data_IF_473311568204
#
_entry.id   IF_473311568204
#
_cell.length_a   1.000
_cell.length_b   1.000
_cell.length_c   1.000
_cell.angle_alpha   90.00
_cell.angle_beta   90.00
_cell.angle_gamma   90.00
#
_symmetry.space_group_name_H-M   'P 1'
#
loop_
_entity.id
_entity.type
_entity.pdbx_description
1 polymer ?
#
# COMPACT_ATOMS: atom_id res chain seq x y z
N UNK A 1 -68.87 13.58 37.67
CA UNK A 1 -67.36 13.03 37.88
C UNK A 1 -66.74 12.37 36.65
N UNK A 2 -66.39 13.20 35.45
CA UNK A 2 -65.34 13.21 34.69
C UNK A 2 -63.99 13.47 35.02
N UNK A 3 -62.64 12.30 35.00
CA UNK A 3 -61.53 12.39 34.91
C UNK A 3 -61.04 12.52 33.69
N UNK A 4 -60.65 14.18 33.51
CA UNK A 4 -59.84 14.72 32.48
C UNK A 4 -58.06 14.30 32.63
N UNK A 5 -58.15 13.22 31.88
CA UNK A 5 -56.26 12.68 32.20
C UNK A 5 -55.25 13.63 31.01
N UNK A 6 -54.54 14.47 31.66
CA UNK A 6 -53.67 15.37 30.85
C UNK A 6 -52.69 14.55 30.46
N UNK A 7 -52.80 14.82 28.83
CA UNK A 7 -51.91 14.10 28.15
C UNK A 7 -50.11 14.90 28.39
N UNK A 8 -49.01 14.07 29.12
CA UNK A 8 -47.71 15.22 29.56
C UNK A 8 -47.10 14.46 27.57
N UNK A 9 -46.75 15.75 27.03
CA UNK A 9 -45.61 15.16 26.54
C UNK A 9 -44.36 15.53 26.64
N UNK A 10 -43.67 14.15 26.44
CA UNK A 10 -42.48 14.08 26.52
C UNK A 10 -41.26 14.83 25.83
N UNK A 11 -40.51 15.22 25.84
CA UNK A 11 -39.30 15.95 24.79
C UNK A 11 -38.85 15.03 24.34
N UNK A 12 -39.16 15.84 23.19
CA UNK A 12 -38.22 15.10 21.72
C UNK A 12 -36.62 14.55 22.19
N UNK A 13 -36.38 13.31 22.06
CA UNK A 13 -34.63 12.95 22.20
C UNK A 13 -34.56 13.35 20.67
N UNK A 14 -33.60 14.18 21.25
CA UNK A 14 -32.74 14.53 19.92
C UNK A 14 -31.75 13.75 19.64
N UNK A 15 -32.45 12.90 18.63
CA UNK A 15 -31.69 11.37 18.04
C UNK A 15 -30.59 11.96 17.01
N UNK A 16 -29.41 12.46 17.29
CA UNK A 16 -28.35 12.54 16.39
C UNK A 16 -28.54 11.70 14.83
N UNK A 17 -28.81 12.89 14.18
CA UNK A 17 -28.92 11.64 12.42
C UNK A 17 -27.72 10.84 12.02
N UNK A 18 -28.02 9.32 12.32
CA UNK A 18 -27.51 8.52 12.21
C UNK A 18 -26.43 8.51 10.42
N UNK A 19 -26.49 9.77 9.86
CA UNK A 19 -25.50 10.12 8.47
C UNK A 19 -24.56 10.88 9.52
N UNK A 20 -23.95 11.16 10.42
CA UNK A 20 -22.75 11.87 10.87
C UNK A 20 -21.78 10.84 11.20
N UNK A 21 -21.95 9.30 11.15
CA UNK A 21 -21.12 9.05 11.44
C UNK A 21 -20.91 7.85 9.74
N UNK A 22 -20.97 8.08 8.99
CA UNK A 22 -20.85 7.68 7.84
C UNK A 22 -19.76 8.52 6.58
N UNK A 23 -18.82 8.27 7.24
CA UNK A 23 -17.41 9.07 6.52
C UNK A 23 -16.05 8.63 7.21
N UNK A 24 -15.93 7.69 8.13
CA UNK A 24 -14.84 6.96 8.31
C UNK A 24 -14.55 6.56 6.63
N UNK A 25 -13.28 7.59 5.97
CA UNK A 25 -13.29 6.82 4.93
C UNK A 25 -11.57 6.36 4.90
N UNK A 26 -11.87 5.36 4.10
CA UNK A 26 -10.70 4.31 4.38
C UNK A 26 -9.23 5.04 3.80
N UNK A 27 -8.56 5.28 4.32
CA UNK A 27 -7.20 5.80 4.85
C UNK A 27 -6.31 5.42 3.26
N UNK A 28 -6.61 4.35 2.94
CA UNK A 28 -6.20 3.83 1.53
C UNK A 28 -6.31 4.71 0.60
N UNK A 29 -7.29 4.43 0.36
CA UNK A 29 -8.60 4.73 -0.52
C UNK A 29 -8.55 6.38 -1.01
N UNK A 30 -8.59 6.75 0.33
CA UNK A 30 -8.77 8.60 0.31
C UNK A 30 -6.65 8.92 -0.25
N UNK A 31 -6.01 8.14 0.08
CA UNK A 31 -4.77 8.95 -0.02
C UNK A 31 -4.57 7.98 -1.64
N UNK A 32 -5.08 6.95 -2.65
CA UNK A 32 -5.13 6.74 -3.49
C UNK A 32 -6.00 8.21 -4.88
N UNK A 33 -6.95 8.46 -4.09
CA UNK A 33 -7.45 9.42 -4.82
C UNK A 33 -6.77 10.79 -4.70
N UNK A 34 -6.39 11.17 -3.48
CA UNK A 34 -5.62 12.17 -3.57
C UNK A 34 -3.81 12.20 -4.35
N UNK A 35 -3.39 10.79 -4.19
CA UNK A 35 -2.27 10.84 -5.51
C UNK A 35 -2.77 11.26 -6.87
N UNK A 36 -3.64 10.75 -7.73
CA UNK A 36 -4.63 10.11 -8.88
C UNK A 36 -4.87 11.76 -8.94
N UNK A 37 -5.60 12.90 -7.90
CA UNK A 37 -5.48 13.97 -8.38
C UNK A 37 -4.54 15.06 -8.89
N UNK A 38 -3.69 15.15 -7.64
CA UNK A 38 -2.06 15.77 -8.05
C UNK A 38 -1.31 15.11 -9.35
N UNK A 39 -0.28 15.72 -9.35
CA UNK A 39 0.67 15.67 -10.33
C UNK A 39 2.18 14.48 -10.01
N UNK A 40 2.21 14.33 -8.56
CA UNK A 40 3.14 13.84 -8.08
C UNK A 40 3.48 11.67 -8.76
N UNK A 41 4.52 11.57 -8.80
CA UNK A 41 4.73 10.23 -8.72
C UNK A 41 4.61 9.19 -7.30
N UNK A 42 4.03 8.26 -7.41
CA UNK A 42 3.82 7.53 -6.79
C UNK A 42 3.40 6.23 -7.01
N UNK A 43 3.58 4.92 -6.04
CA UNK A 43 3.55 3.56 -6.53
C UNK A 43 2.09 2.91 -5.61
N UNK A 44 1.47 2.24 -6.74
CA UNK A 44 0.69 1.29 -6.30
C UNK A 44 0.85 -0.08 -6.28
N UNK A 45 0.57 -0.41 -5.11
CA UNK A 45 0.82 -2.30 -4.87
C UNK A 45 -0.47 -2.93 -4.60
N UNK A 46 -0.95 -3.54 -5.60
CA UNK A 46 -2.49 -4.27 -5.44
C UNK A 46 -1.57 -6.00 -5.20
N UNK A 47 -1.80 -6.52 -4.06
CA UNK A 47 -1.71 -7.78 -3.35
C UNK A 47 -2.80 -8.86 -4.11
N UNK A 48 -4.10 -8.86 -3.96
CA UNK A 48 -4.33 -9.69 -5.05
C UNK A 48 -4.49 -9.85 -6.57
N UNK A 49 -3.73 -8.69 -7.19
CA UNK A 49 -3.73 -9.20 -8.09
C UNK A 49 -2.10 -8.88 -8.38
N UNK A 50 -1.41 -8.96 -7.17
CA UNK A 50 0.00 -9.16 -7.87
C UNK A 50 0.98 -8.49 -8.40
N UNK A 51 0.43 -7.49 -8.75
CA UNK A 51 0.70 -6.10 -9.36
C UNK A 51 1.48 -4.74 -8.84
N UNK A 52 2.32 -4.25 -9.35
CA UNK A 52 2.64 -2.96 -8.81
C UNK A 52 2.64 -1.95 -10.49
N UNK A 53 1.82 -1.02 -9.71
CA UNK A 53 2.02 0.04 -10.80
C UNK A 53 2.63 1.29 -10.55
N UNK A 54 3.73 2.01 -11.59
CA UNK A 54 4.32 3.14 -10.91
C UNK A 54 3.42 4.17 -11.41
N UNK A 55 2.89 5.14 -11.03
CA UNK A 55 2.26 6.52 -11.62
C UNK A 55 2.29 7.70 -11.42
N UNK A 56 2.37 8.63 -12.03
CA UNK A 56 2.25 10.12 -12.66
C UNK A 56 0.60 10.91 -12.10
N UNK A 57 0.64 11.11 -11.18
CA UNK A 57 -0.86 11.57 -11.18
C UNK A 57 -1.95 10.49 -11.52
N UNK A 58 -2.50 10.73 -12.39
CA UNK A 58 -3.55 9.53 -12.62
C UNK A 58 -3.23 8.88 -14.50
N UNK A 59 -1.66 8.85 -14.44
CA UNK A 59 -0.89 8.52 -15.79
C UNK A 59 -0.46 7.26 -15.23
N UNK A 60 -0.50 6.02 -15.82
CA UNK A 60 0.07 5.09 -15.43
C UNK A 60 1.84 5.35 -16.09
N UNK A 61 3.27 5.18 -15.63
CA UNK A 61 4.17 5.41 -16.39
C UNK A 61 4.77 3.83 -16.60
N UNK A 62 4.60 2.83 -15.36
CA UNK A 62 5.00 1.49 -15.63
C UNK A 62 4.12 0.46 -14.53
N UNK A 63 3.84 -1.12 -15.47
CA UNK A 63 2.95 -1.97 -14.81
C UNK A 63 4.00 -3.09 -14.34
N UNK A 64 3.86 -3.86 -13.75
CA UNK A 64 4.60 -4.89 -13.47
C UNK A 64 4.13 -5.93 -12.80
N UNK A 65 4.05 -7.08 -12.90
CA UNK A 65 3.55 -8.35 -12.12
C UNK A 65 4.58 -8.62 -10.99
N UNK A 66 4.53 -8.88 -9.57
CA UNK A 66 5.41 -8.61 -8.74
C UNK A 66 5.06 -9.91 -8.19
N UNK A 67 6.04 -10.03 -7.06
CA UNK A 67 6.03 -11.12 -6.29
C UNK A 67 5.87 -10.50 -4.07
N UNK A 68 5.07 -10.85 -3.59
CA UNK A 68 4.99 -9.83 -2.16
C UNK A 68 5.34 -11.16 -1.49
N UNK A 69 4.90 -10.90 -0.07
CA UNK A 69 5.17 -11.69 1.22
C UNK A 69 4.18 -12.93 1.21
N UNK A 70 4.87 -13.76 1.22
CA UNK A 70 3.87 -15.32 1.41
C UNK A 70 2.76 -15.03 2.86
N UNK A 71 1.59 -15.91 2.80
CA UNK A 71 0.81 -15.94 3.85
C UNK A 71 1.34 -15.56 5.53
N UNK A 72 2.64 -16.59 5.86
CA UNK A 72 3.12 -16.39 6.54
C UNK A 72 4.07 -15.08 7.20
N UNK A 73 4.92 -14.43 5.97
CA UNK A 73 5.57 -13.66 6.07
C UNK A 73 4.92 -12.26 5.07
N UNK A 74 3.77 -11.42 5.69
CA UNK A 74 2.92 -11.34 4.51
C UNK A 74 2.97 -9.88 4.26
N UNK A 75 3.67 -9.04 3.34
CA UNK A 75 3.93 -7.49 3.04
C UNK A 75 2.24 -7.03 3.46
N UNK A 76 3.04 -5.82 4.66
CA UNK A 76 1.80 -5.17 4.99
C UNK A 76 1.19 -4.30 4.16
N UNK A 77 -0.15 -3.87 4.16
CA UNK A 77 -1.31 -2.88 3.71
C UNK A 77 -0.93 -1.70 4.21
N UNK A 78 -1.71 -0.70 3.64
CA UNK A 78 -0.91 0.75 3.91
C UNK A 78 -0.65 1.67 3.19
N UNK A 79 -0.41 2.72 3.89
CA UNK A 79 0.53 4.22 3.40
C UNK A 79 1.91 4.50 3.37
N UNK A 80 2.45 4.24 2.55
CA UNK A 80 3.78 4.61 3.01
C UNK A 80 4.87 5.48 2.30
N UNK A 81 5.77 5.40 2.06
CA UNK A 81 6.67 6.39 1.28
C UNK A 81 8.14 5.69 1.27
N UNK A 82 9.34 5.71 0.18
CA UNK A 82 10.33 5.12 0.36
C UNK A 82 11.54 5.92 0.81
N UNK A 83 11.62 5.46 1.84
CA UNK A 83 12.73 5.75 2.99
C UNK A 83 14.21 5.96 2.41
N UNK A 84 14.63 5.25 1.59
CA UNK A 84 16.13 4.73 1.53
C UNK A 84 15.83 4.30 0.35
N UNK A 85 17.51 4.64 -0.52
CA UNK A 85 17.65 3.74 -1.92
C UNK A 85 19.16 2.97 -2.12
N UNK A 86 19.28 1.87 -2.53
CA UNK A 86 20.26 1.29 -2.41
C UNK A 86 20.40 0.53 -3.76
N UNK A 87 21.50 0.72 -4.24
CA UNK A 87 21.62 -0.01 -5.95
C UNK A 87 22.01 -0.94 -5.58
N UNK A 88 22.96 -2.01 -4.60
CA UNK A 88 22.87 -2.90 -4.38
C UNK A 88 23.02 -3.24 -2.35
N UNK A 89 22.31 -3.81 -2.11
CA UNK A 89 22.42 -3.99 -0.35
C UNK A 89 21.75 -5.43 -0.47
N UNK A 90 22.47 -6.15 0.82
CA UNK A 90 22.54 -7.36 1.68
C UNK A 90 21.14 -7.54 1.94
N UNK A 91 20.30 -8.68 1.74
CA UNK A 91 19.18 -8.84 2.93
C UNK A 91 19.52 -10.24 3.88
N UNK A 92 19.13 -10.59 5.06
CA UNK A 92 19.32 -11.05 5.28
C UNK A 92 18.04 -11.67 6.53
N UNK A 93 17.44 -12.81 6.83
CA UNK A 93 16.72 -13.24 7.26
C UNK A 93 16.85 -14.45 8.22
N UNK A 94 16.10 -15.13 9.13
CA UNK A 94 16.86 -16.66 9.61
C UNK A 94 16.41 -17.81 8.46
N UNK A 95 16.18 -17.77 7.42
CA UNK A 95 16.03 -18.65 6.52
C UNK A 95 16.88 -18.44 4.51
N UNK A 96 17.35 -17.07 5.21
CA UNK A 96 18.35 -16.22 3.77
C UNK A 96 19.09 -15.01 3.91
N UNK A 97 20.11 -15.76 3.30
CA UNK A 97 21.09 -14.49 3.01
C UNK A 97 21.29 -13.72 1.54
N UNK A 98 21.17 -12.95 1.18
CA UNK A 98 21.47 -12.47 -0.21
C UNK A 98 22.45 -11.46 0.00
N UNK A 99 23.50 -11.36 -0.62
CA UNK A 99 24.60 -10.29 -0.57
C UNK A 99 24.08 -8.82 -1.63
N UNK A 100 23.42 -9.09 -2.51
CA UNK A 100 23.60 -8.15 -4.17
C UNK A 100 22.64 -7.78 -4.46
N UNK A 101 21.51 -7.76 -3.39
CA UNK A 101 20.15 -7.44 -3.78
C UNK A 101 19.84 -6.26 -4.40
N UNK A 102 19.81 -6.22 -5.79
CA UNK A 102 19.71 -5.16 -6.65
C UNK A 102 18.89 -3.84 -6.62
N UNK A 103 18.74 -2.69 -6.59
CA UNK A 103 17.15 -1.64 -6.85
C UNK A 103 16.63 -1.92 -5.90
N UNK A 104 17.46 -1.78 -4.20
CA UNK A 104 16.59 -1.91 -3.40
C UNK A 104 15.76 -0.67 -3.02
N UNK A 105 14.30 -0.35 -2.39
CA UNK A 105 14.09 0.96 -2.01
C UNK A 105 13.11 0.37 -1.00
N UNK A 106 13.99 0.67 0.50
CA UNK A 106 13.17 0.81 1.69
C UNK A 106 11.93 1.39 1.90
N UNK A 107 10.73 1.23 2.39
CA UNK A 107 9.62 1.94 2.77
C UNK A 107 8.99 1.61 4.45
N UNK A 108 9.68 0.75 5.18
CA UNK A 108 8.77 0.37 6.43
C UNK A 108 10.06 -0.49 7.12
N UNK A 109 10.89 -0.21 7.76
CA UNK A 109 11.92 -1.42 8.40
C UNK A 109 12.87 -2.03 7.57
N UNK A 110 12.28 -3.35 7.48
CA UNK A 110 13.00 -4.28 6.44
C UNK A 110 12.20 -4.22 5.25
N UNK A 111 10.92 -3.89 5.27
CA UNK A 111 10.07 -4.03 4.27
C UNK A 111 10.69 -2.80 2.96
N UNK A 112 10.92 -3.51 1.77
CA UNK A 112 11.57 -3.02 0.37
C UNK A 112 10.65 -3.87 -1.03
N UNK A 113 11.04 -2.39 -1.79
CA UNK A 113 10.95 -3.10 -3.27
C UNK A 113 12.12 -3.16 -3.97
N UNK A 114 12.36 -4.26 -4.34
CA UNK A 114 14.13 -4.74 -5.08
C UNK A 114 13.72 -5.87 -6.26
N UNK A 115 14.86 -5.95 -6.97
CA UNK A 115 15.03 -6.86 -7.71
C UNK A 115 15.14 -8.18 -7.04
N UNK A 116 14.45 -8.89 -7.96
CA UNK A 116 15.02 -10.77 -7.28
C UNK A 116 15.49 -11.34 -8.92
N UNK A 117 16.49 -12.27 -8.97
CA UNK A 117 17.23 -12.58 -9.92
C UNK A 117 16.99 -14.13 -9.22
N UNK A 118 16.90 -14.53 -8.57
CA UNK A 118 16.83 -15.68 -7.47
C UNK A 118 15.60 -17.04 -8.10
N UNK A 119 14.72 -16.13 -8.35
CA UNK A 119 12.99 -16.46 -8.62
C UNK A 119 12.31 -16.10 -10.52
N UNK A 120 11.64 -16.84 -10.92
CA UNK A 120 10.57 -15.68 -11.56
C UNK A 120 9.16 -16.64 -11.28
N UNK A 121 8.99 -16.98 -10.30
CA UNK A 121 7.55 -16.96 -10.28
C UNK A 121 6.41 -16.02 -9.56
N UNK A 122 7.03 -14.35 -10.90
CA UNK A 122 6.25 -13.46 -10.89
C UNK A 122 4.27 -13.79 -10.84
N UNK A 123 3.97 -13.07 -10.14
CA UNK A 123 2.37 -13.48 -9.93
C UNK A 123 2.17 -14.21 -8.54
N UNK A 124 3.16 -14.83 -8.02
CA UNK A 124 2.59 -15.58 -6.84
C UNK A 124 3.71 -15.34 -5.71
N UNK A 125 3.13 -14.82 -4.14
CA UNK A 125 3.47 -14.72 -3.22
C UNK A 125 4.81 -15.42 -3.11
N UNK A 126 5.82 -15.42 -2.91
CA UNK A 126 7.22 -16.55 -2.53
C UNK A 126 8.10 -15.39 -1.58
N UNK A 127 8.10 -13.96 -0.90
CA UNK A 127 8.64 -13.60 -0.30
C UNK A 127 8.57 -13.48 1.11
N UNK A 128 9.39 -13.08 2.15
CA UNK A 128 9.67 -12.38 3.64
C UNK A 128 8.73 -10.76 3.83
N UNK A 129 8.19 -10.64 3.16
CA UNK A 129 7.28 -9.54 2.62
C UNK A 129 7.96 -8.23 1.98
N UNK A 130 8.90 -8.10 1.31
CA UNK A 130 9.57 -7.38 0.86
C UNK A 130 8.68 -7.94 -0.94
N UNK A 131 8.28 -6.72 -1.59
CA UNK A 131 7.91 -6.80 -2.92
C UNK A 131 8.87 -7.34 -3.98
N UNK A 132 9.20 -7.89 -4.80
CA UNK A 132 9.90 -8.90 -5.48
C UNK A 132 9.73 -8.01 -7.04
N UNK A 133 10.47 -7.64 -8.02
CA UNK A 133 10.12 -7.26 -9.05
C UNK A 133 11.44 -7.69 -10.18
N UNK A 134 11.49 -8.24 -11.14
CA UNK A 134 12.24 -8.38 -12.06
C UNK A 134 13.38 -7.68 -12.10
N UNK A 135 14.82 -7.59 -12.46
CA UNK A 135 15.48 -6.83 -12.16
C UNK A 135 16.12 -5.92 -12.94
N UNK A 136 15.38 -5.94 -14.58
CA UNK A 136 14.88 -4.97 -15.33
C UNK A 136 14.17 -3.99 -14.88
N UNK A 137 12.54 -4.27 -14.26
CA UNK A 137 11.69 -3.64 -14.02
C UNK A 137 12.27 -2.92 -12.80
N UNK A 138 12.83 -3.41 -12.17
CA UNK A 138 13.59 -2.87 -10.75
C UNK A 138 14.12 -1.43 -11.42
N UNK A 139 15.33 -2.11 -11.81
CA UNK A 139 16.12 -0.45 -12.68
C UNK A 139 15.47 0.96 -12.84
N UNK A 140 14.66 0.14 -13.45
CA UNK A 140 13.79 1.28 -14.00
C UNK A 140 12.98 2.19 -13.38
N UNK A 141 12.03 1.11 -12.36
CA UNK A 141 11.49 1.78 -11.57
C UNK A 141 12.40 2.51 -10.63
N UNK A 142 13.68 2.19 -9.61
CA UNK A 142 14.68 2.90 -8.84
C UNK A 142 14.99 3.98 -9.71
N UNK A 143 15.50 4.06 -11.00
CA UNK A 143 15.89 5.21 -11.56
C UNK A 143 14.37 6.25 -11.44
N UNK A 144 13.52 5.73 -12.04
CA UNK A 144 12.30 6.88 -12.08
C UNK A 144 11.45 7.11 -10.41
N UNK A 145 11.61 6.39 -9.38
CA UNK A 145 11.49 7.01 -7.99
C UNK A 145 12.20 7.88 -7.27
N UNK A 146 12.14 8.65 -6.12
CA UNK A 146 12.82 9.52 -5.66
C UNK A 146 12.02 8.83 -3.67
N UNK A 147 13.43 9.23 -3.25
CA UNK A 147 13.17 9.05 -1.37
C UNK A 147 11.95 10.05 -1.51
N UNK A 148 10.79 9.60 -0.69
CA UNK A 148 9.63 10.23 -0.13
C UNK A 148 8.80 10.13 -1.19
N UNK A 149 8.68 9.36 -2.30
CA UNK A 149 7.79 9.23 -3.18
C UNK A 149 6.67 8.13 -2.81
N UNK A 150 5.45 8.39 -2.65
CA UNK A 150 4.22 7.52 -1.54
C UNK A 150 4.20 6.37 -2.16
N UNK A 151 3.93 5.29 -1.48
CA UNK A 151 3.68 4.05 -1.82
C UNK A 151 2.38 3.43 -1.60
N UNK A 152 1.31 2.96 -2.14
CA UNK A 152 0.52 2.53 -1.69
C UNK A 152 0.11 1.28 -1.83
N UNK A 153 0.02 0.04 -0.41
CA UNK A 153 -0.56 -1.41 -0.60
C UNK A 153 -1.21 -1.62 -0.44
N UNK A 154 -2.60 -2.57 -1.07
CA UNK A 154 -3.63 -2.77 -0.82
C UNK A 154 -4.01 -4.17 -1.16
N UNK A 155 -5.16 -4.62 -1.06
CA UNK A 155 -5.88 -6.12 -1.54
C UNK A 155 -6.96 -5.87 -2.93
#
# INVERSE_FOLDING_TARGET
MMISFSVFAAPASTQIPPTAIAQATNPIKSAMTKLKKSNQRWIEIDLTRQRLIAWQGKTPFSAVIVSTGKAATPTLTGVFQIQSKLQIARMQGDDYDISDVPFTMYYSGGYAIHGAYWHHSFGTPVSHGCVNVAVDHAERLFDWASVGTPIVVHN
#
